data_IF_320461440113
#
_entry.id   IF_320461440113
#
_cell.length_a   1.000
_cell.length_b   1.000
_cell.length_c   1.000
_cell.angle_alpha   90.00
_cell.angle_beta   90.00
_cell.angle_gamma   90.00
#
_symmetry.space_group_name_H-M   'P 1'
#
loop_
_entity.id
_entity.type
_entity.pdbx_description
1 polymer ?
#
# COMPACT_ATOMS: atom_id res chain seq x y z
N UNK A 1 40.41 31.77 -18.40
CA UNK A 1 38.87 30.92 -18.25
C UNK A 1 37.99 32.23 -17.89
N UNK A 2 37.00 32.49 -18.68
CA UNK A 2 35.97 33.53 -18.23
C UNK A 2 34.89 32.93 -17.48
N UNK A 3 34.52 33.53 -16.24
CA UNK A 3 33.39 33.22 -15.91
C UNK A 3 32.37 33.50 -16.22
N UNK A 4 31.44 32.90 -17.07
CA UNK A 4 29.66 33.04 -17.82
C UNK A 4 29.33 33.44 -16.28
N UNK A 5 29.19 34.77 -16.80
CA UNK A 5 28.36 35.82 -15.63
C UNK A 5 26.52 35.23 -16.56
N UNK A 6 25.59 34.87 -15.31
CA UNK A 6 24.53 34.63 -15.63
C UNK A 6 23.80 36.23 -15.60
N UNK A 7 23.15 36.40 -17.01
CA UNK A 7 22.11 37.44 -16.76
C UNK A 7 21.76 37.50 -15.41
N UNK A 8 21.44 38.65 -15.14
CA UNK A 8 20.70 38.98 -13.92
C UNK A 8 19.58 38.53 -13.54
N UNK A 9 19.45 37.08 -13.01
CA UNK A 9 18.03 37.04 -12.37
C UNK A 9 16.95 38.06 -12.15
N UNK A 10 15.93 38.02 -12.78
CA UNK A 10 15.06 39.25 -12.80
C UNK A 10 14.81 39.66 -11.18
N UNK A 11 15.23 40.65 -11.08
CA UNK A 11 14.86 41.00 -9.34
C UNK A 11 13.62 40.74 -9.32
N UNK A 12 12.94 40.41 -8.60
CA UNK A 12 11.58 40.01 -7.82
C UNK A 12 12.16 41.27 -7.10
N UNK A 13 11.13 42.06 -7.53
CA UNK A 13 10.62 43.13 -6.68
C UNK A 13 10.18 43.13 -4.86
N UNK A 14 11.22 43.31 -3.95
CA UNK A 14 10.48 43.42 -2.93
C UNK A 14 9.36 43.92 -2.39
N UNK A 15 9.00 44.72 -3.05
CA UNK A 15 7.73 45.76 -3.18
C UNK A 15 6.50 45.34 -4.25
N UNK A 16 6.27 43.95 -4.45
CA UNK A 16 4.79 43.63 -4.72
C UNK A 16 3.93 43.89 -3.58
N UNK A 17 2.54 44.90 -3.04
CA UNK A 17 2.38 44.99 -2.05
C UNK A 17 1.75 43.58 -1.74
N UNK A 18 2.23 42.50 -0.94
CA UNK A 18 1.55 41.21 -0.84
C UNK A 18 0.01 41.54 -0.47
N UNK A 19 -0.71 40.33 -1.35
CA UNK A 19 -2.51 40.66 -0.58
C UNK A 19 -2.10 40.29 0.69
N UNK A 20 -3.08 41.23 1.54
CA UNK A 20 -3.68 40.56 2.85
C UNK A 20 -3.63 39.10 3.20
N UNK A 21 -3.27 38.77 4.59
CA UNK A 21 -3.49 37.45 4.80
C UNK A 21 -4.75 37.04 4.61
N UNK A 22 -5.51 37.39 5.10
CA UNK A 22 -6.81 37.02 5.07
C UNK A 22 -7.69 37.05 3.45
N UNK A 23 -6.81 37.73 2.82
CA UNK A 23 -7.29 37.91 1.40
C UNK A 23 -6.34 36.30 0.54
N UNK A 24 -5.40 36.31 1.11
CA UNK A 24 -4.55 35.48 0.56
C UNK A 24 -4.95 33.97 1.07
N UNK A 25 -5.73 33.60 2.29
CA UNK A 25 -6.23 32.23 2.88
C UNK A 25 -7.62 31.94 2.24
N UNK A 26 -8.37 33.29 1.51
CA UNK A 26 -9.59 32.86 0.83
C UNK A 26 -9.09 32.60 -0.47
N UNK A 27 -8.05 33.08 -1.40
CA UNK A 27 -7.69 32.40 -2.62
C UNK A 27 -7.76 30.82 -2.26
N UNK A 28 -6.46 30.55 -1.29
CA UNK A 28 -6.08 29.56 -1.34
C UNK A 28 -7.73 28.10 -1.17
N UNK A 29 -8.76 28.85 -0.24
CA UNK A 29 -10.02 27.95 -0.60
C UNK A 29 -10.38 28.12 -1.33
N UNK A 30 -10.39 29.03 -2.66
CA UNK A 30 -10.87 29.38 -3.60
C UNK A 30 -10.37 28.14 -4.73
N UNK A 31 -8.64 28.06 -5.02
CA UNK A 31 -8.27 26.73 -5.43
C UNK A 31 -8.35 25.70 -4.97
N UNK A 32 -8.88 25.57 -3.67
CA UNK A 32 -9.64 23.89 -3.46
C UNK A 32 -10.76 23.59 -3.64
N UNK A 33 -11.14 24.35 -3.91
CA UNK A 33 -12.73 24.41 -3.91
C UNK A 33 -13.09 24.44 -5.62
N UNK A 34 -12.32 24.81 -6.33
CA UNK A 34 -11.88 25.17 -8.02
C UNK A 34 -11.76 23.10 -8.40
N UNK A 35 -10.44 23.29 -7.96
CA UNK A 35 -10.03 21.42 -7.84
C UNK A 35 -11.04 20.56 -7.16
N UNK A 36 -12.05 20.78 -6.44
CA UNK A 36 -13.10 19.87 -5.69
C UNK A 36 -14.30 19.73 -7.31
N UNK A 37 -14.62 20.83 -7.82
CA UNK A 37 -15.37 20.95 -8.30
C UNK A 37 -15.20 20.50 -9.88
N UNK A 38 -13.70 20.70 -10.52
CA UNK A 38 -12.81 19.88 -11.40
C UNK A 38 -13.25 18.22 -11.39
N UNK A 39 -12.73 17.85 -10.12
CA UNK A 39 -12.40 16.24 -9.87
C UNK A 39 -14.12 15.23 -9.80
N UNK A 40 -14.83 16.71 -9.20
CA UNK A 40 -16.46 15.74 -9.13
C UNK A 40 -16.88 16.06 -10.85
N UNK A 41 -16.66 16.80 -11.31
CA UNK A 41 -17.25 16.73 -13.25
C UNK A 41 -16.74 15.96 -13.42
N UNK A 42 -15.54 14.92 -13.51
CA UNK A 42 -15.14 13.86 -14.03
C UNK A 42 -16.21 12.88 -14.20
N UNK A 43 -17.38 12.47 -12.93
CA UNK A 43 -18.13 11.14 -12.59
C UNK A 43 -18.83 11.48 -13.65
N UNK A 44 -19.77 12.09 -14.27
CA UNK A 44 -20.37 12.74 -16.00
C UNK A 44 -19.66 11.77 -16.42
N UNK A 45 -18.34 11.98 -17.09
CA UNK A 45 -17.53 11.27 -18.03
C UNK A 45 -16.95 9.70 -17.91
N UNK A 46 -17.43 9.24 -16.96
CA UNK A 46 -17.32 7.96 -16.89
C UNK A 46 -18.11 6.97 -17.47
N UNK A 47 -18.04 6.82 -18.79
CA UNK A 47 -19.26 6.45 -20.00
C UNK A 47 -18.48 4.95 -20.61
N UNK A 48 -18.61 5.06 -21.90
CA UNK A 48 -18.20 3.83 -22.76
C UNK A 48 -16.67 3.71 -23.12
N UNK A 49 -16.43 4.68 -23.46
CA UNK A 49 -14.84 5.02 -24.12
C UNK A 49 -13.75 4.48 -22.13
N UNK A 50 -14.73 5.10 -20.91
CA UNK A 50 -13.60 4.68 -19.94
C UNK A 50 -13.40 3.34 -19.79
N UNK A 51 -15.17 2.35 -19.67
CA UNK A 51 -15.05 1.18 -19.98
C UNK A 51 -14.28 0.50 -20.73
N UNK A 52 -14.32 1.43 -22.36
CA UNK A 52 -13.29 0.55 -23.46
C UNK A 52 -12.10 0.42 -22.70
N UNK A 53 -11.54 1.47 -21.96
CA UNK A 53 -10.26 1.51 -21.71
C UNK A 53 -9.78 0.42 -20.70
N UNK A 54 -10.32 0.23 -19.64
CA UNK A 54 -10.59 -0.63 -18.56
C UNK A 54 -10.51 -2.20 -19.11
N UNK A 55 -11.48 -2.55 -20.36
CA UNK A 55 -11.55 -4.07 -21.55
C UNK A 55 -10.13 -4.05 -22.14
N UNK A 56 -9.43 -2.57 -22.95
CA UNK A 56 -8.53 -2.88 -23.23
C UNK A 56 -7.48 -3.48 -22.92
N UNK A 57 -6.90 -3.02 -21.96
CA UNK A 57 -5.95 -2.83 -20.61
C UNK A 57 -6.08 -4.46 -20.25
N UNK A 58 -7.59 -4.85 -19.78
CA UNK A 58 -7.74 -5.99 -19.43
C UNK A 58 -7.26 -7.40 -20.19
N UNK A 59 -7.66 -7.13 -21.81
CA UNK A 59 -7.02 -8.29 -22.35
C UNK A 59 -5.72 -7.66 -22.91
N UNK A 60 -5.08 -6.89 -22.61
CA UNK A 60 -3.52 -6.62 -23.02
C UNK A 60 -2.37 -7.84 -22.61
N UNK A 61 -2.21 -8.12 -23.34
CA UNK A 61 -1.18 -9.52 -22.99
C UNK A 61 0.18 -8.67 -22.28
N UNK A 62 0.63 -7.52 -22.77
CA UNK A 62 1.61 -6.46 -22.46
C UNK A 62 1.27 -6.01 -20.82
N UNK A 63 1.81 -5.23 -21.20
CA UNK A 63 1.89 -4.15 -19.97
C UNK A 63 1.06 -2.48 -20.45
N UNK A 64 1.04 -1.34 -19.71
CA UNK A 64 0.16 -0.22 -20.05
C UNK A 64 1.37 0.74 -19.84
N UNK A 65 1.75 0.88 -21.10
CA UNK A 65 2.82 2.25 -21.64
C UNK A 65 2.32 3.39 -20.86
N UNK A 66 2.73 4.47 -20.02
CA UNK A 66 2.13 5.74 -20.02
C UNK A 66 2.91 6.98 -20.07
N UNK A 67 2.53 7.63 -20.77
CA UNK A 67 3.84 9.22 -21.57
C UNK A 67 2.94 10.29 -21.35
N UNK A 68 3.60 11.26 -20.93
CA UNK A 68 3.49 12.37 -21.00
C UNK A 68 4.40 13.11 -20.92
N UNK A 69 4.22 14.69 -21.07
CA UNK A 69 5.48 15.94 -21.17
C UNK A 69 5.11 16.83 -20.03
N UNK A 70 6.17 17.01 -19.07
CA UNK A 70 5.78 18.21 -18.26
C UNK A 70 5.26 18.04 -17.23
N UNK A 71 4.22 18.70 -16.81
CA UNK A 71 3.44 18.45 -15.75
C UNK A 71 2.67 16.98 -15.91
N UNK A 72 2.18 16.82 -17.42
CA UNK A 72 1.38 15.80 -17.51
C UNK A 72 2.08 14.78 -17.54
N UNK A 73 3.72 14.58 -17.52
CA UNK A 73 4.77 13.36 -17.55
C UNK A 73 4.48 12.88 -16.00
N UNK A 74 4.49 13.57 -14.90
CA UNK A 74 4.77 13.75 -13.48
C UNK A 74 3.77 13.11 -13.17
N UNK A 75 1.93 13.81 -13.72
CA UNK A 75 0.87 12.81 -13.18
C UNK A 75 1.12 11.25 -13.81
N UNK A 76 1.51 11.14 -15.22
CA UNK A 76 1.66 9.72 -15.86
C UNK A 76 2.71 9.00 -15.05
N UNK A 77 3.45 9.10 -14.61
CA UNK A 77 4.59 8.62 -13.54
C UNK A 77 3.65 7.98 -12.45
N UNK A 78 2.91 8.74 -11.93
CA UNK A 78 2.20 8.78 -10.60
C UNK A 78 1.15 7.63 -11.09
N UNK A 79 0.70 7.84 -12.22
CA UNK A 79 -0.66 7.00 -12.67
C UNK A 79 0.00 5.27 -12.83
N UNK A 80 1.50 5.37 -13.97
CA UNK A 80 2.11 4.43 -14.00
C UNK A 80 2.67 3.20 -12.03
N UNK A 81 2.97 4.28 -11.91
CA UNK A 81 3.22 3.68 -10.28
C UNK A 81 2.37 3.00 -9.79
N UNK A 82 0.80 3.85 -9.41
CA UNK A 82 -0.34 2.76 -9.19
C UNK A 82 -0.86 2.23 -9.75
N UNK A 83 -0.74 1.81 -11.23
CA UNK A 83 -1.62 0.41 -11.80
C UNK A 83 -0.20 -0.47 -11.52
N UNK A 84 0.82 -0.15 -11.51
CA UNK A 84 1.96 -1.51 -11.02
C UNK A 84 1.65 -1.82 -9.60
N UNK A 85 1.78 -0.55 -8.37
CA UNK A 85 0.90 -1.24 -7.60
C UNK A 85 0.08 -1.83 -6.80
N UNK A 86 -1.25 -1.65 -8.09
CA UNK A 86 -2.81 -2.43 -7.89
C UNK A 86 -2.74 -3.14 -8.81
N UNK A 87 -1.50 -4.32 -8.83
CA UNK A 87 -1.60 -5.37 -10.12
C UNK A 87 -1.76 -5.22 -11.88
N UNK A 88 -1.47 -3.92 -11.58
CA UNK A 88 -1.39 -3.35 -13.98
C UNK A 88 -0.17 -3.29 -14.05
N UNK A 89 0.89 -4.17 -14.69
CA UNK A 89 2.12 -4.15 -15.12
C UNK A 89 1.66 -2.70 -15.67
N UNK A 90 2.70 -1.85 -15.65
CA UNK A 90 2.64 -0.34 -16.18
C UNK A 90 4.33 0.05 -16.04
N UNK A 91 4.55 0.96 -17.02
CA UNK A 91 5.43 1.53 -17.29
C UNK A 91 5.71 3.07 -17.73
N UNK A 92 6.17 3.92 -17.32
CA UNK A 92 6.44 5.59 -17.42
C UNK A 92 7.34 5.33 -19.14
N UNK A 93 6.82 5.85 -19.93
CA UNK A 93 7.85 6.40 -21.05
C UNK A 93 7.73 7.84 -21.47
N UNK A 94 9.20 8.51 -21.15
CA UNK A 94 9.59 9.67 -21.74
C UNK A 94 9.41 9.96 -23.20
N UNK A 95 8.19 10.76 -23.96
CA UNK A 95 7.91 11.22 -25.01
C UNK A 95 9.94 11.22 -26.06
N UNK A 96 9.86 12.01 -25.48
CA UNK A 96 11.90 12.49 -25.92
C UNK A 96 12.52 11.55 -25.92
N UNK A 97 12.77 10.41 -24.84
CA UNK A 97 13.35 9.22 -24.81
C UNK A 97 13.14 8.61 -25.43
N UNK A 98 11.94 7.80 -25.57
CA UNK A 98 11.51 7.20 -26.62
C UNK A 98 12.25 7.12 -28.31
N UNK A 99 11.94 8.63 -28.44
CA UNK A 99 12.15 9.06 -30.00
C UNK A 99 14.03 8.60 -29.48
N UNK A 100 14.89 8.33 -28.60
CA UNK A 100 16.04 8.70 -28.77
C UNK A 100 16.38 7.01 -28.26
N UNK A 101 15.86 6.19 -28.38
CA UNK A 101 15.69 4.47 -28.39
C UNK A 101 15.55 3.85 -27.51
N UNK A 102 14.68 4.37 -26.08
CA UNK A 102 13.52 3.79 -25.43
C UNK A 102 12.27 3.08 -25.26
N UNK A 103 11.88 3.12 -27.08
CA UNK A 103 10.80 2.62 -27.63
C UNK A 103 10.73 1.32 -27.66
N UNK A 104 12.14 0.54 -27.48
CA UNK A 104 12.45 -1.10 -27.26
C UNK A 104 11.89 -1.58 -26.23
N UNK A 105 11.10 -0.52 -25.43
CA UNK A 105 10.49 -1.53 -24.09
C UNK A 105 9.19 -1.52 -24.35
N UNK A 106 8.60 -1.15 -25.69
CA UNK A 106 7.28 -1.61 -26.35
C UNK A 106 7.13 -2.80 -27.44
N UNK A 107 6.28 -3.32 -26.68
CA UNK A 107 5.60 -4.64 -27.20
C UNK A 107 4.18 -4.66 -27.77
N UNK A 108 3.83 -5.23 -29.40
CA UNK A 108 2.93 -5.89 -29.70
C UNK A 108 1.26 -5.96 -28.74
N UNK A 109 1.79 -6.45 -27.76
CA UNK A 109 0.83 -6.72 -26.54
C UNK A 109 0.51 -5.57 -25.70
N UNK A 110 1.04 -4.52 -25.94
CA UNK A 110 0.68 -3.25 -24.91
C UNK A 110 -0.30 -2.43 -25.14
N UNK A 111 -0.43 -1.93 -24.21
CA UNK A 111 -1.43 -0.72 -24.37
C UNK A 111 -0.92 0.51 -23.92
N UNK A 112 -0.96 1.80 -24.79
CA UNK A 112 -0.47 3.31 -24.39
C UNK A 112 -1.40 4.47 -24.08
N UNK A 113 -1.29 4.76 -22.52
CA UNK A 113 -2.10 5.72 -21.87
C UNK A 113 -1.70 6.58 -21.96
N UNK A 114 -1.71 7.57 -22.57
CA UNK A 114 -1.31 9.05 -23.48
C UNK A 114 -1.89 10.69 -22.95
N UNK A 115 -0.87 11.42 -21.99
CA UNK A 115 -1.57 12.16 -21.05
C UNK A 115 -0.68 13.73 -21.63
N UNK A 116 -1.88 14.01 -22.49
CA UNK A 116 -1.70 15.66 -22.58
C UNK A 116 -3.10 16.81 -22.22
N UNK A 117 -2.77 17.64 -21.50
CA UNK A 117 -3.77 18.86 -21.42
C UNK A 117 -4.07 19.05 -22.64
N UNK A 118 -3.75 19.99 -23.76
CA UNK A 118 -4.07 20.08 -24.99
C UNK A 118 -4.09 19.41 -25.80
N UNK A 119 -3.91 17.88 -26.05
CA UNK A 119 -3.71 17.02 -27.08
C UNK A 119 -2.76 17.36 -28.11
N UNK A 120 -2.02 18.37 -28.43
CA UNK A 120 -1.30 19.07 -29.35
C UNK A 120 0.00 18.92 -28.98
N UNK A 121 0.45 18.49 -28.25
CA UNK A 121 2.36 18.39 -27.78
C UNK A 121 2.81 17.79 -28.88
N UNK A 122 3.71 18.45 -29.70
CA UNK A 122 4.48 18.02 -30.52
C UNK A 122 5.67 16.51 -30.59
N UNK A 123 6.12 17.05 -29.74
CA UNK A 123 6.98 15.70 -28.81
C UNK A 123 6.29 14.13 -28.63
N UNK A 124 5.01 14.22 -28.15
CA UNK A 124 3.86 13.39 -28.04
C UNK A 124 3.83 12.78 -29.89
N UNK A 125 3.93 13.74 -30.95
CA UNK A 125 3.03 13.68 -31.85
C UNK A 125 3.87 12.26 -32.73
N UNK A 126 5.05 12.42 -32.42
CA UNK A 126 6.17 11.82 -32.80
C UNK A 126 5.92 10.04 -32.32
N UNK A 127 5.90 10.08 -31.30
CA UNK A 127 5.47 8.72 -30.49
C UNK A 127 4.07 8.10 -30.76
N UNK A 128 3.06 9.07 -30.96
CA UNK A 128 1.63 8.50 -31.22
C UNK A 128 2.02 7.62 -32.50
N UNK A 129 2.34 8.64 -33.61
CA UNK A 129 2.78 7.94 -34.70
C UNK A 129 3.36 6.52 -34.89
N UNK A 130 4.59 6.78 -34.35
CA UNK A 130 5.39 5.10 -34.03
C UNK A 130 4.12 4.22 -33.72
N UNK A 131 3.45 4.45 -32.55
CA UNK A 131 2.72 3.39 -31.13
C UNK A 131 2.25 2.83 -32.69
N UNK A 132 0.98 3.76 -33.18
CA UNK A 132 -0.06 3.71 -34.03
C UNK A 132 0.58 2.71 -35.10
N UNK A 133 1.84 2.86 -35.78
CA UNK A 133 2.41 2.16 -37.15
C UNK A 133 2.73 0.72 -36.34
N UNK A 134 3.11 0.13 -34.87
CA UNK A 134 2.86 -0.93 -34.02
C UNK A 134 2.06 -1.81 -33.82
N UNK A 135 0.99 -1.45 -34.07
CA UNK A 135 -0.52 -1.93 -33.66
C UNK A 135 -0.86 -1.74 -32.19
N UNK A 136 -0.07 -1.04 -31.65
CA UNK A 136 -0.06 -0.45 -30.07
C UNK A 136 -1.57 -0.17 -29.91
N UNK A 137 -2.79 -0.39 -29.10
CA UNK A 137 -3.69 0.26 -29.00
C UNK A 137 -3.55 1.52 -28.24
N UNK A 138 -4.04 2.74 -28.74
CA UNK A 138 -3.84 4.23 -27.94
C UNK A 138 -5.08 4.76 -27.44
N UNK A 139 -4.95 4.86 -25.91
CA UNK A 139 -5.70 5.57 -25.06
C UNK A 139 -5.77 6.91 -24.97
N UNK A 140 -6.43 8.02 -25.07
CA UNK A 140 -6.14 9.73 -24.65
C UNK A 140 -6.20 9.92 -23.42
N UNK A 141 -5.44 10.75 -22.98
CA UNK A 141 -5.88 11.07 -21.29
C UNK A 141 -5.79 12.72 -22.02
N UNK A 142 -7.33 13.54 -22.08
CA UNK A 142 -6.72 15.11 -22.13
C UNK A 142 -7.92 15.73 -22.09
N UNK A 143 -7.43 16.91 -21.87
CA UNK A 143 -8.29 17.66 -21.03
C UNK A 143 -9.44 18.71 -22.65
N UNK A 144 -8.88 18.16 -23.88
CA UNK A 144 -9.36 18.40 -25.03
C UNK A 144 -9.80 17.34 -26.11
N UNK A 145 -11.11 16.91 -26.08
CA UNK A 145 -11.23 15.64 -26.78
C UNK A 145 -11.67 15.49 -28.23
N UNK A 146 -11.05 17.28 -28.61
CA UNK A 146 -11.60 17.05 -30.10
C UNK A 146 -9.93 17.18 -30.61
N UNK A 147 -9.03 17.20 -30.00
CA UNK A 147 -7.80 17.37 -30.60
C UNK A 147 -6.84 16.05 -31.48
N UNK A 148 -5.93 16.25 -31.49
CA UNK A 148 -5.06 15.58 -32.58
C UNK A 148 -4.72 14.37 -31.69
N UNK A 149 -4.13 14.14 -30.57
CA UNK A 149 -4.13 13.28 -29.60
C UNK A 149 -5.68 12.30 -29.55
N UNK A 150 -6.76 12.87 -29.56
CA UNK A 150 -7.85 12.19 -29.01
C UNK A 150 -8.30 11.68 -30.42
N UNK A 151 -8.22 12.43 -31.84
CA UNK A 151 -8.54 11.68 -32.87
C UNK A 151 -7.64 10.53 -33.58
N UNK A 152 -6.55 10.14 -32.76
CA UNK A 152 -5.25 9.48 -33.38
C UNK A 152 -5.48 8.14 -32.06
N UNK A 153 -6.71 8.44 -31.30
CA UNK A 153 -6.70 7.33 -30.07
C UNK A 153 -7.81 6.60 -30.46
N UNK A 154 -8.01 5.52 -30.12
CA UNK A 154 -9.05 4.53 -30.23
C UNK A 154 -10.33 5.14 -29.49
N UNK A 155 -10.35 5.47 -27.85
CA UNK A 155 -10.57 5.90 -26.95
C UNK A 155 -10.04 6.84 -26.14
N UNK A 156 -11.07 7.54 -25.50
CA UNK A 156 -10.67 9.26 -24.60
C UNK A 156 -11.07 9.47 -23.33
N UNK A 157 -10.30 9.28 -22.78
CA UNK A 157 -11.05 9.88 -21.01
C UNK A 157 -10.68 11.40 -21.18
N UNK A 158 -11.82 11.93 -20.94
CA UNK A 158 -12.01 13.03 -21.04
C UNK A 158 -11.66 13.97 -19.52
N UNK A 159 -10.37 14.65 -19.51
CA UNK A 159 -9.75 14.83 -17.88
C UNK A 159 -10.41 16.88 -18.40
N UNK A 160 -11.44 17.46 -19.27
CA UNK A 160 -11.30 18.63 -19.58
C UNK A 160 -11.81 19.59 -18.15
N UNK A 161 -11.33 20.60 -17.70
CA UNK A 161 -11.55 21.28 -16.79
C UNK A 161 -11.97 22.80 -17.27
N UNK A 162 -12.94 23.79 -16.61
CA UNK A 162 -13.70 24.84 -17.05
C UNK A 162 -12.72 25.82 -17.01
N UNK A 163 -11.37 25.98 -15.98
CA UNK A 163 -10.51 26.70 -15.72
C UNK A 163 -9.62 26.30 -14.47
N UNK A 164 -7.99 26.51 -15.02
CA UNK A 164 -7.02 26.18 -13.65
C UNK A 164 -7.77 27.42 -13.06
N UNK A 165 -7.23 26.95 -11.03
CA UNK A 165 -7.19 27.19 -10.03
C UNK A 165 -6.12 28.30 -9.89
N UNK A 166 -5.16 28.72 -11.08
CA UNK A 166 -4.02 29.58 -11.58
C UNK A 166 -5.01 30.89 -11.87
N UNK A 167 -4.65 32.23 -11.18
CA UNK A 167 -5.46 33.21 -11.52
C UNK A 167 -5.13 33.99 -13.14
N UNK A 168 -4.09 32.91 -13.57
CA UNK A 168 -3.94 33.51 -14.79
C UNK A 168 -4.15 32.45 -16.00
N UNK A 169 -4.74 31.48 -15.54
CA UNK A 169 -5.28 29.79 -16.45
C UNK A 169 -3.65 29.47 -16.92
N UNK A 170 -2.28 29.57 -16.39
CA UNK A 170 -0.96 29.28 -17.08
C UNK A 170 -0.91 28.43 -16.25
N UNK A 171 -0.83 28.17 -15.03
CA UNK A 171 -0.04 27.02 -14.56
C UNK A 171 -1.05 25.64 -14.55
N UNK A 172 -0.76 24.45 -15.09
CA UNK A 172 -1.56 23.13 -14.73
C UNK A 172 -2.04 23.11 -12.82
N UNK A 173 -3.02 23.03 -12.61
CA UNK A 173 -3.58 22.66 -11.33
C UNK A 173 -4.90 22.11 -11.11
N UNK A 174 -6.37 22.41 -11.60
CA UNK A 174 -7.31 22.10 -11.90
C UNK A 174 -7.43 20.55 -13.02
N UNK A 175 -6.68 20.70 -13.73
CA UNK A 175 -6.18 19.59 -15.21
C UNK A 175 -5.47 19.22 -14.13
N UNK A 176 -4.55 18.81 -13.82
CA UNK A 176 -3.34 17.86 -13.44
C UNK A 176 -4.46 16.89 -12.07
N UNK A 177 -4.67 17.59 -11.21
CA UNK A 177 -5.30 16.89 -10.43
C UNK A 177 -6.75 16.13 -10.70
N UNK A 178 -7.45 16.41 -12.05
CA UNK A 178 -8.79 15.82 -12.98
C UNK A 178 -8.02 14.60 -13.15
N UNK A 179 -6.38 15.13 -14.17
CA UNK A 179 -6.18 13.71 -14.58
C UNK A 179 -5.22 12.92 -14.08
N UNK A 180 -5.29 13.44 -12.55
CA UNK A 180 -4.59 12.33 -11.50
C UNK A 180 -5.53 11.40 -11.11
N UNK A 181 -7.05 12.09 -10.90
CA UNK A 181 -8.43 11.13 -10.27
C UNK A 181 -8.37 10.67 -11.59
N UNK A 182 -8.85 11.04 -12.83
CA UNK A 182 -9.27 9.94 -13.46
C UNK A 182 -8.57 8.48 -13.36
N UNK A 183 -6.95 8.90 -13.63
CA UNK A 183 -6.01 7.60 -13.72
C UNK A 183 -6.33 6.69 -12.28
N UNK A 184 -6.63 7.42 -10.78
CA UNK A 184 -6.86 6.47 -10.02
C UNK A 184 -8.27 6.06 -10.04
N UNK A 185 -9.00 6.44 -10.69
CA UNK A 185 -10.59 6.01 -10.83
C UNK A 185 -10.20 4.58 -12.13
N UNK A 186 -9.18 5.12 -13.25
CA UNK A 186 -9.01 3.64 -14.24
C UNK A 186 -7.85 2.77 -13.04
N UNK A 187 -6.99 3.25 -12.41
CA UNK A 187 -6.30 1.97 -11.61
C UNK A 187 -7.34 1.11 -10.24
N UNK A 188 -7.99 1.63 -9.86
CA UNK A 188 -9.42 0.89 -8.95
C UNK A 188 -9.98 0.19 -9.68
N UNK A 189 -10.60 0.55 -10.69
CA UNK A 189 -11.83 -0.20 -11.54
C UNK A 189 -10.80 -1.26 -12.26
N UNK A 190 -9.53 -1.36 -12.28
CA UNK A 190 -9.01 -2.09 -13.19
C UNK A 190 -8.17 -3.24 -11.76
N UNK A 191 -8.11 -2.74 -10.75
CA UNK A 191 -7.66 -3.52 -9.43
C UNK A 191 -9.18 -4.51 -8.78
N UNK A 192 -10.59 -3.98 -9.31
CA UNK A 192 -11.51 -4.93 -8.75
C UNK A 192 -11.67 -5.92 -10.31
N UNK A 193 -11.63 -5.36 -11.19
CA UNK A 193 -11.63 -6.79 -12.15
C UNK A 193 -10.65 -7.44 -12.36
N UNK A 194 -10.10 -7.30 -11.97
CA UNK A 194 -8.73 -8.28 -11.56
C UNK A 194 -8.89 -9.27 -10.25
N UNK A 195 -9.57 -8.73 -9.84
CA UNK A 195 -9.82 -9.68 -8.41
C UNK A 195 -8.61 -9.12 -7.55
N UNK A 196 -8.09 -8.25 -7.41
CA UNK A 196 -6.73 -8.11 -6.74
C UNK A 196 -7.08 -7.37 -5.21
N UNK A 197 -6.52 -8.68 -4.57
CA UNK A 197 -6.91 -8.73 -3.01
C UNK A 197 -5.86 -8.02 -2.02
N UNK A 198 -5.83 -8.12 -0.99
CA UNK A 198 -5.01 -7.61 0.44
C UNK A 198 -3.54 -8.09 -0.12
N UNK A 199 -3.93 -9.52 -0.42
CA UNK A 199 -3.04 -10.48 0.52
C UNK A 199 -2.22 -10.33 -1.24
N UNK A 200 -2.31 -10.14 -2.98
CA UNK A 200 -1.47 -9.79 -3.46
C UNK A 200 -1.20 -8.12 -3.26
N UNK A 201 -1.93 -7.06 -2.85
CA UNK A 201 -0.79 -5.54 -2.70
C UNK A 201 0.32 -5.85 -1.35
N UNK A 202 -0.06 -7.07 -0.81
CA UNK A 202 0.80 -7.57 0.09
C UNK A 202 2.49 -7.91 -0.29
N UNK A 203 2.25 -8.54 -1.49
CA UNK A 203 3.25 -9.67 -2.16
C UNK A 203 3.69 -8.72 -2.91
N UNK A 204 3.40 -7.15 -3.43
CA UNK A 204 4.27 -6.59 -4.18
C UNK A 204 4.64 -5.00 -3.27
N UNK A 205 4.63 -4.81 -1.85
CA UNK A 205 4.76 -4.14 -1.01
C UNK A 205 5.08 -4.86 0.43
N UNK A 206 6.46 -5.69 -0.05
CA UNK A 206 6.93 -6.43 1.53
C UNK A 206 7.91 -5.85 2.39
N UNK A 207 8.18 -4.11 1.88
CA UNK A 207 9.18 -3.92 2.85
C UNK A 207 8.33 -2.18 3.37
N UNK A 208 7.19 -2.55 3.49
CA UNK A 208 5.76 -1.68 3.92
C UNK A 208 5.29 -1.97 5.46
N UNK A 209 4.87 -1.27 6.37
CA UNK A 209 4.55 -2.10 7.65
C UNK A 209 2.97 -2.27 7.08
N UNK A 210 2.35 -1.73 6.29
CA UNK A 210 0.88 -2.08 5.75
C UNK A 210 1.35 -4.05 5.07
N UNK A 211 2.22 -3.99 4.76
CA UNK A 211 2.53 -5.56 3.74
C UNK A 211 2.92 -6.47 4.84
N UNK A 212 3.56 -6.41 5.28
CA UNK A 212 4.16 -6.89 6.74
C UNK A 212 3.15 -7.53 7.50
N UNK A 213 2.27 -6.33 7.96
CA UNK A 213 0.89 -7.24 8.83
C UNK A 213 -0.25 -7.98 8.51
N UNK A 214 -0.10 -7.86 6.69
CA UNK A 214 -0.73 -8.66 5.94
C UNK A 214 -0.14 -10.30 5.89
N UNK A 215 1.11 -10.28 5.63
CA UNK A 215 1.67 -11.32 5.21
C UNK A 215 2.39 -11.99 6.79
N UNK A 216 3.02 -11.25 7.49
CA UNK A 216 3.57 -11.98 8.72
C UNK A 216 2.81 -13.01 9.04
N UNK A 217 3.43 -14.46 9.50
CA UNK A 217 2.60 -15.41 10.13
C UNK A 217 3.20 -15.57 11.09
N UNK A 218 2.47 -16.19 12.15
CA UNK A 218 3.00 -16.80 14.12
C UNK A 218 4.33 -17.45 13.10
N UNK A 219 4.15 -18.12 12.54
CA UNK A 219 5.57 -19.09 12.11
C UNK A 219 6.91 -18.47 12.46
N UNK A 220 6.64 -17.37 11.47
CA UNK A 220 7.76 -16.65 10.97
C UNK A 220 8.32 -15.44 12.67
N UNK A 221 7.99 -15.78 13.57
CA UNK A 221 8.11 -14.89 14.64
C UNK A 221 8.24 -15.81 16.40
N UNK A 222 7.58 -17.05 16.15
CA UNK A 222 7.32 -17.65 17.10
C UNK A 222 8.82 -18.35 17.75
N UNK A 223 8.97 -18.78 18.62
CA UNK A 223 10.21 -19.34 19.36
C UNK A 223 10.15 -20.91 19.02
N UNK A 224 10.63 -21.65 18.49
CA UNK A 224 10.37 -23.24 18.69
C UNK A 224 11.53 -23.94 19.44
N UNK A 225 12.50 -23.18 19.64
CA UNK A 225 13.52 -23.89 20.34
C UNK A 225 13.57 -23.53 21.72
N UNK A 226 14.06 -24.13 23.02
CA UNK A 226 13.68 -24.27 24.59
C UNK A 226 12.52 -23.73 24.87
N UNK A 227 11.43 -24.23 24.89
CA UNK A 227 10.37 -23.77 24.67
C UNK A 227 9.96 -23.58 26.42
N UNK A 228 9.27 -22.77 27.27
CA UNK A 228 8.86 -22.94 28.31
C UNK A 228 7.78 -23.96 28.56
N UNK A 229 8.36 -25.41 28.66
CA UNK A 229 7.62 -26.37 28.96
C UNK A 229 7.61 -27.26 29.96
N UNK A 230 6.71 -27.51 30.70
CA UNK A 230 6.16 -28.60 32.04
C UNK A 230 5.57 -29.76 32.13
N UNK A 231 5.64 -30.94 32.43
CA UNK A 231 4.71 -31.82 32.96
C UNK A 231 3.33 -31.67 33.22
N UNK A 232 2.30 -31.81 33.44
CA UNK A 232 1.12 -30.91 34.78
C UNK A 232 1.64 -31.71 36.34
N UNK A 233 2.58 -32.75 36.87
CA UNK A 233 3.41 -32.85 37.37
C UNK A 233 4.46 -32.25 38.30
N UNK A 234 4.65 -31.68 37.56
CA UNK A 234 5.97 -30.56 37.66
C UNK A 234 5.46 -29.77 39.06
N UNK A 235 6.58 -29.14 39.83
CA UNK A 235 6.39 -28.42 40.86
C UNK A 235 6.67 -26.61 40.64
N UNK A 236 5.72 -25.88 41.34
CA UNK A 236 5.56 -24.62 41.17
C UNK A 236 7.01 -24.32 41.37
N UNK A 237 7.87 -24.79 42.23
CA UNK A 237 9.43 -23.90 41.87
C UNK A 237 10.41 -24.45 40.92
N UNK A 238 9.90 -25.32 39.70
CA UNK A 238 10.42 -25.80 39.04
C UNK A 238 10.18 -24.33 37.83
N UNK A 239 8.11 -24.08 38.13
CA UNK A 239 7.59 -23.30 37.04
C UNK A 239 8.05 -21.68 37.39
N UNK A 240 8.54 -21.50 38.45
CA UNK A 240 8.92 -19.87 39.17
C UNK A 240 10.13 -19.53 38.11
N UNK A 241 10.76 -20.74 37.98
CA UNK A 241 12.30 -20.78 37.28
C UNK A 241 12.42 -20.09 35.71
N UNK A 242 11.20 -21.14 35.69
CA UNK A 242 10.80 -20.41 33.95
C UNK A 242 10.52 -19.64 33.78
N UNK A 243 9.02 -19.16 34.46
CA UNK A 243 8.47 -17.81 34.55
C UNK A 243 9.29 -16.79 34.56
N UNK A 244 10.64 -17.11 35.77
CA UNK A 244 11.40 -15.43 35.33
C UNK A 244 12.70 -15.75 33.94
N UNK A 245 12.85 -16.86 33.93
CA UNK A 245 13.85 -16.93 32.55
C UNK A 245 13.16 -16.56 30.86
N UNK A 246 11.38 -17.10 30.80
CA UNK A 246 10.85 -17.01 29.66
C UNK A 246 9.76 -16.15 29.56
N UNK A 247 10.10 -14.80 30.01
CA UNK A 247 8.85 -14.17 29.97
C UNK A 247 7.83 -13.97 30.78
N UNK A 248 7.63 -14.71 31.78
CA UNK A 248 6.40 -14.89 32.73
C UNK A 248 5.13 -15.93 32.16
N UNK A 249 5.29 -16.68 30.99
CA UNK A 249 4.53 -17.64 30.55
C UNK A 249 5.32 -19.02 30.33
N UNK A 250 4.43 -20.26 30.99
CA UNK A 250 4.57 -21.43 30.96
C UNK A 250 3.92 -22.40 30.34
N UNK A 251 3.94 -23.15 29.19
CA UNK A 251 2.78 -24.11 28.82
C UNK A 251 2.98 -25.68 29.48
N UNK A 252 2.08 -25.86 30.14
CA UNK A 252 1.88 -27.44 30.29
C UNK A 252 0.91 -28.14 29.57
N UNK A 253 1.87 -29.21 29.64
CA UNK A 253 1.81 -30.10 28.56
C UNK A 253 2.02 -32.16 28.84
N UNK A 254 0.99 -33.01 28.11
CA UNK A 254 1.53 -34.11 28.56
C UNK A 254 2.83 -35.08 27.87
N UNK A 255 2.92 -35.97 27.87
CA UNK A 255 4.29 -36.64 27.47
C UNK A 255 4.12 -36.93 26.14
N UNK A 256 3.17 -36.60 25.13
CA UNK A 256 2.69 -36.40 24.25
C UNK A 256 3.23 -34.91 23.58
N UNK A 257 3.43 -34.05 24.57
CA UNK A 257 3.42 -33.47 23.90
C UNK A 257 2.51 -31.74 23.76
N UNK A 258 1.24 -32.55 24.41
CA UNK A 258 -0.55 -32.07 23.87
C UNK A 258 -0.68 -30.82 25.11
N UNK A 259 -0.77 -29.20 24.50
CA UNK A 259 -1.06 -28.66 25.37
C UNK A 259 -2.49 -29.24 26.72
N UNK A 260 -2.23 -28.83 27.37
CA UNK A 260 -3.07 -28.92 28.99
C UNK A 260 -3.60 -27.90 29.33
N UNK A 261 -2.75 -26.79 29.55
CA UNK A 261 -2.58 -25.23 30.00
C UNK A 261 -1.81 -24.53 30.26
N UNK A 262 -1.48 -23.59 31.02
CA UNK A 262 -0.82 -22.57 31.04
C UNK A 262 -0.28 -22.21 32.32
N UNK A 263 0.69 -21.68 32.71
CA UNK A 263 0.79 -20.70 33.89
C UNK A 263 1.48 -19.51 33.60
N UNK A 264 1.41 -18.62 34.43
CA UNK A 264 1.44 -17.20 34.17
C UNK A 264 2.17 -16.32 35.12
N UNK A 265 3.01 -15.01 35.57
CA UNK A 265 3.07 -14.73 36.41
C UNK A 265 2.25 -13.88 37.44
N UNK A 266 0.78 -13.57 36.41
CA UNK A 266 0.06 -13.29 37.23
C UNK A 266 -1.05 -14.73 38.20
N UNK A 267 -0.72 -15.63 37.98
CA UNK A 267 -1.36 -17.03 38.53
C UNK A 267 -0.21 -17.26 39.37
N UNK A 268 0.76 -17.06 39.60
CA UNK A 268 1.91 -17.10 40.22
C UNK A 268 1.57 -16.17 41.54
N UNK A 269 1.77 -15.22 41.22
CA UNK A 269 1.20 -13.44 42.13
C UNK A 269 0.01 -14.17 43.03
N UNK A 270 -1.17 -14.51 42.23
CA UNK A 270 -2.67 -14.95 42.72
C UNK A 270 -2.19 -16.20 43.99
N UNK A 271 -1.72 -16.85 43.58
CA UNK A 271 -1.03 -18.39 44.58
C UNK A 271 -0.47 -18.05 45.91
N UNK A 272 0.71 -16.71 45.52
CA UNK A 272 1.68 -16.35 46.81
C UNK A 272 0.62 -15.66 48.29
N UNK A 273 -0.44 -14.92 46.95
CA UNK A 273 -1.36 -14.29 48.07
C UNK A 273 -2.70 -15.23 48.84
N UNK A 274 -2.60 -16.76 48.45
CA UNK A 274 -3.11 -17.37 49.41
C UNK A 274 -2.63 -18.70 50.00
N UNK A 275 -1.50 -18.78 49.37
CA UNK A 275 -0.64 -20.39 50.10
C UNK A 275 0.79 -19.82 50.20
N UNK A 276 1.46 -19.57 51.62
CA UNK A 276 2.57 -19.64 52.38
C UNK A 276 3.78 -20.72 51.23
N UNK A 277 3.40 -21.83 51.42
CA UNK A 277 3.98 -23.25 50.84
C UNK A 277 4.04 -23.75 49.48
N UNK A 278 3.51 -22.82 48.51
CA UNK A 278 3.22 -23.34 47.08
C UNK A 278 4.57 -23.53 46.69
N UNK A 279 5.31 -24.01 46.57
CA UNK A 279 6.83 -24.61 46.24
C UNK A 279 6.77 -26.00 45.66
N UNK A 280 5.93 -27.01 46.32
CA UNK A 280 5.45 -28.18 46.25
C UNK A 280 4.10 -28.29 45.25
N UNK A 281 3.53 -27.64 45.40
CA UNK A 281 2.33 -27.53 44.45
C UNK A 281 2.57 -28.03 43.32
N UNK A 282 1.44 -29.14 42.76
CA UNK A 282 1.90 -29.17 41.17
C UNK A 282 0.81 -28.22 40.12
N UNK A 283 2.03 -28.14 39.26
CA UNK A 283 1.36 -27.00 38.39
C UNK A 283 -0.04 -27.18 37.59
N UNK A 284 -0.56 -28.39 37.71
CA UNK A 284 -1.94 -28.51 36.82
C UNK A 284 -2.57 -28.76 37.71
N UNK A 285 -2.79 -27.85 39.38
CA UNK A 285 -3.98 -27.56 40.02
C UNK A 285 -3.73 -26.17 39.59
N UNK A 286 -2.74 -25.39 39.32
CA UNK A 286 -2.91 -23.86 39.35
C UNK A 286 -3.42 -23.34 37.69
N UNK A 287 -2.66 -24.06 37.19
CA UNK A 287 -2.74 -23.81 35.31
C UNK A 287 -4.39 -23.46 35.47
N UNK A 288 -4.38 -22.43 34.20
CA UNK A 288 -5.26 -22.21 33.52
C UNK A 288 -5.31 -23.26 32.64
N UNK A 289 -6.77 -23.70 32.35
CA UNK A 289 -7.01 -25.17 31.35
C UNK A 289 -7.77 -23.97 30.47
N UNK A 290 -7.67 -24.49 28.81
CA UNK A 290 -7.89 -24.41 27.85
C UNK A 290 -7.80 -23.06 27.36
N UNK A 291 -6.18 -22.71 27.19
CA UNK A 291 -5.73 -21.42 27.43
C UNK A 291 -5.88 -20.82 25.80
N UNK A 292 -5.94 -19.60 25.81
CA UNK A 292 -5.85 -19.01 24.15
C UNK A 292 -4.76 -19.68 23.55
N UNK A 293 -4.21 -20.29 22.59
CA UNK A 293 -3.64 -20.34 21.62
C UNK A 293 -3.33 -19.61 20.05
N UNK A 294 -2.47 -19.85 19.22
CA UNK A 294 -2.45 -19.46 17.91
C UNK A 294 -2.11 -21.00 17.05
N UNK A 295 -1.85 -21.17 15.91
CA UNK A 295 -1.64 -21.97 14.93
C UNK A 295 -0.31 -21.16 13.97
N UNK A 296 0.43 -22.33 13.45
CA UNK A 296 2.10 -21.72 12.97
C UNK A 296 1.26 -20.48 11.41
N UNK A 297 -0.13 -21.16 11.12
CA UNK A 297 -0.07 -20.16 10.02
C UNK A 297 -1.43 -19.01 10.12
N UNK A 298 -1.22 -19.00 11.14
CA UNK A 298 -2.47 -17.23 11.61
C UNK A 298 -1.25 -16.18 11.38
N UNK A 299 -2.17 -14.71 10.99
CA UNK A 299 -1.23 -13.75 11.19
C UNK A 299 -1.01 -13.04 12.13
N UNK A 300 0.29 -13.08 12.22
CA UNK A 300 0.98 -12.41 13.48
C UNK A 300 -0.17 -10.67 13.98
N UNK A 301 -0.92 -10.60 13.20
CA UNK A 301 -1.84 -9.48 13.51
C UNK A 301 -2.73 -10.40 14.30
N UNK A 302 -3.46 -11.40 13.94
CA UNK A 302 -4.44 -11.28 14.56
C UNK A 302 -3.74 -12.29 15.73
N UNK A 303 -3.04 -12.83 15.82
CA UNK A 303 -2.61 -13.10 17.03
C UNK A 303 -2.35 -11.94 18.19
N UNK A 304 -2.07 -10.78 17.55
CA UNK A 304 -1.78 -9.59 18.38
C UNK A 304 -3.22 -9.54 18.89
N UNK A 305 -4.27 -9.00 18.44
CA UNK A 305 -5.67 -8.88 18.49
C UNK A 305 -5.91 -10.01 19.28
N UNK A 306 -5.85 -11.81 19.44
CA UNK A 306 -6.13 -12.47 20.70
C UNK A 306 -5.29 -11.87 22.01
N UNK A 307 -3.82 -11.58 22.08
CA UNK A 307 -3.25 -10.77 23.06
C UNK A 307 -4.18 -9.65 23.57
N UNK A 308 -4.27 -8.75 22.79
CA UNK A 308 -5.24 -7.13 23.02
C UNK A 308 -6.25 -7.39 23.71
N UNK A 309 -7.23 -8.26 23.37
CA UNK A 309 -8.44 -8.50 23.86
C UNK A 309 -8.57 -9.44 24.77
N UNK A 310 -7.72 -10.41 25.20
CA UNK A 310 -8.18 -11.19 26.52
C UNK A 310 -6.69 -10.76 27.81
N UNK A 311 -6.07 -9.78 27.64
CA UNK A 311 -4.94 -9.40 28.29
C UNK A 311 -3.65 -10.17 28.85
N UNK A 312 -3.60 -10.93 27.47
CA UNK A 312 -2.54 -11.88 27.72
C UNK A 312 -1.31 -11.46 26.73
N UNK A 313 0.12 -11.93 26.86
CA UNK A 313 1.18 -11.48 26.52
C UNK A 313 1.95 -12.48 25.64
N UNK A 314 1.81 -13.54 26.06
CA UNK A 314 2.12 -14.91 25.17
C UNK A 314 1.01 -15.70 24.91
N UNK A 315 1.09 -16.35 23.50
CA UNK A 315 0.40 -17.50 23.31
C UNK A 315 1.38 -18.97 23.03
N UNK A 316 0.75 -19.96 23.59
CA UNK A 316 1.12 -21.34 22.89
C UNK A 316 0.95 -21.34 21.64
N UNK A 317 1.99 -21.69 20.62
CA UNK A 317 1.70 -21.80 19.39
C UNK A 317 1.05 -23.53 19.23
N UNK A 318 0.34 -23.85 18.52
CA UNK A 318 0.13 -25.53 18.49
C UNK A 318 -0.15 -25.72 17.31
N UNK A 319 -0.19 -27.15 16.86
CA UNK A 319 -0.36 -27.95 15.59
C UNK A 319 -2.00 -28.51 15.89
N UNK A 320 -2.53 -28.54 14.64
CA UNK A 320 -3.56 -29.51 14.04
C UNK A 320 -4.10 -30.63 15.21
N UNK A 321 -3.09 -31.11 16.32
CA UNK A 321 -3.25 -32.13 16.94
C UNK A 321 -3.33 -31.32 18.62
N UNK A 322 -3.05 -30.38 18.54
CA UNK A 322 -2.95 -29.68 20.24
C UNK A 322 -1.65 -30.03 20.57
N UNK A 323 -0.58 -29.75 19.74
CA UNK A 323 0.91 -29.99 20.43
C UNK A 323 1.60 -28.86 20.21
N UNK A 324 2.02 -28.70 21.20
CA UNK A 324 2.83 -27.09 21.24
C UNK A 324 4.20 -27.23 20.44
N UNK A 325 4.13 -26.46 19.29
CA UNK A 325 4.96 -26.20 18.85
C UNK A 325 6.03 -25.28 18.51
N UNK A 326 5.53 -24.14 19.28
CA UNK A 326 6.29 -22.80 19.60
C UNK A 326 5.46 -22.03 20.73
N UNK A 327 6.44 -21.08 20.48
CA UNK A 327 5.38 -19.93 22.12
C UNK A 327 5.90 -18.30 20.97
N UNK A 328 4.46 -17.36 21.32
CA UNK A 328 4.81 -16.52 20.06
C UNK A 328 4.17 -15.07 21.47
N UNK A 329 5.53 -14.05 21.52
CA UNK A 329 4.95 -13.17 22.53
C UNK A 329 5.01 -11.82 22.08
N UNK A 330 3.68 -10.92 22.40
CA UNK A 330 3.57 -9.79 22.25
C UNK A 330 4.56 -8.70 21.37
N UNK A 331 5.61 -9.03 22.59
CA UNK A 331 6.94 -8.10 22.11
C UNK A 331 7.59 -8.30 20.68
N UNK A 332 7.51 -9.78 20.43
CA UNK A 332 8.30 -10.13 19.13
C UNK A 332 7.35 -10.01 18.16
N UNK A 333 6.61 -10.17 18.19
CA UNK A 333 5.32 -10.06 17.20
C UNK A 333 5.06 -8.15 16.85
N UNK A 334 5.10 -7.11 17.88
CA UNK A 334 5.05 -5.81 17.61
C UNK A 334 6.54 -5.49 16.83
N UNK A 335 7.97 -6.19 17.56
CA UNK A 335 9.10 -5.72 16.98
C UNK A 335 8.82 -6.54 15.66
N UNK A 336 8.76 -7.22 15.16
CA UNK A 336 8.54 -7.83 13.69
C UNK A 336 7.87 -7.12 12.71
N UNK A 337 6.95 -6.08 13.33
CA UNK A 337 6.03 -5.47 12.79
C UNK A 337 4.61 -6.16 12.20
N UNK A 338 4.41 -6.59 13.27
CA UNK A 338 2.80 -7.17 13.26
C UNK A 338 1.54 -6.28 13.62
N UNK A 339 2.01 -5.02 14.15
CA UNK A 339 1.22 -3.96 14.48
C UNK A 339 1.90 -2.87 13.98
#
# INVERSE_FOLDING_TARGET
VSALAWPDAPQVSTEVPGLPLAETLERARTVIRQEAAAVAALEARIGDDFAGAVEAILAASGRVIVSGLGKSGIVARKIAATLTSTGTPATFLHPVEAMHGDLGIVGTGDVALLLSRSGESDELRGLVEYLGRMGVRLVAMTGRPDSSLARQSELVLDCSVAEEACPHDLAPTSSTTAALAMGDALAVALLLRRGFGREDFARLHPGGSLGRRLILRVADVMVTADLPLLPPEATMRQCVVLLAERRGTVAVADAEGRLLGVVTSGDLTRLMEREEHFFTIAVSEIMTRHPRTAEPDHLAAAAVGVMERHGVMALPVVDAGNRVVGMVHLHDLMRAGAV
#
